data_IF_885040644478
#
_entry.id   IF_885040644478
#
_cell.length_a   1.000
_cell.length_b   1.000
_cell.length_c   1.000
_cell.angle_alpha   90.00
_cell.angle_beta   90.00
_cell.angle_gamma   90.00
#
_symmetry.space_group_name_H-M   'P 1'
#
loop_
_entity.id
_entity.type
_entity.pdbx_description
1 polymer ?
#
# COMPACT_ATOMS: atom_id res chain seq x y z
N UNK A 1 -5.27 -25.57 -1.62
CA UNK A 1 -6.08 -24.42 -2.30
C UNK A 1 -5.15 -23.02 -1.90
N UNK A 2 -4.56 -22.93 -3.30
CA UNK A 2 -3.43 -21.54 -3.15
C UNK A 2 -4.58 -20.61 -2.38
N UNK A 3 -4.18 -19.59 -0.79
CA UNK A 3 -4.89 -18.64 -0.47
C UNK A 3 -4.14 -17.81 -1.42
N UNK A 4 -5.15 -16.15 -1.02
CA UNK A 4 -5.01 -15.07 -1.51
C UNK A 4 -4.16 -14.50 -0.88
N UNK A 5 -3.31 -13.71 -1.58
CA UNK A 5 -2.17 -12.67 -1.04
C UNK A 5 -2.08 -11.14 -1.09
N UNK A 6 -2.65 -10.65 0.46
CA UNK A 6 -2.28 -9.40 0.37
C UNK A 6 -1.00 -8.65 0.36
N UNK A 7 -0.61 -7.76 0.11
CA UNK A 7 0.88 -7.10 -0.01
C UNK A 7 0.21 -6.03 0.79
N UNK A 8 0.48 -5.62 1.65
CA UNK A 8 0.54 -4.22 2.75
C UNK A 8 2.37 -3.38 2.17
N UNK A 9 2.12 -2.08 1.94
CA UNK A 9 3.20 -1.59 1.20
C UNK A 9 3.03 -0.21 2.58
N UNK A 10 4.10 0.10 3.09
CA UNK A 10 3.73 0.90 4.23
C UNK A 10 5.07 1.85 4.99
N UNK A 11 4.97 2.71 4.40
CA UNK A 11 6.11 4.45 4.68
C UNK A 11 5.67 4.09 6.21
N UNK A 12 6.59 3.65 7.26
CA UNK A 12 6.25 3.63 9.00
C UNK A 12 7.94 4.40 9.60
N UNK A 13 7.78 5.81 9.24
CA UNK A 13 9.44 6.23 10.26
C UNK A 13 9.59 6.88 11.19
N UNK A 14 8.44 6.70 11.73
CA UNK A 14 8.21 7.11 13.26
C UNK A 14 6.91 6.09 14.15
N UNK A 15 7.23 6.03 15.50
CA UNK A 15 6.47 4.95 16.32
C UNK A 15 4.98 5.01 15.87
N UNK A 16 4.26 6.12 15.97
CA UNK A 16 3.45 6.07 15.20
C UNK A 16 2.73 5.42 14.31
N UNK A 17 3.43 5.60 12.83
CA UNK A 17 3.22 5.04 11.65
C UNK A 17 3.33 3.72 11.77
N UNK A 18 4.86 3.08 12.80
CA UNK A 18 4.66 1.70 13.01
C UNK A 18 3.37 1.21 13.36
N UNK A 19 2.83 1.58 14.57
CA UNK A 19 1.46 1.45 15.79
C UNK A 19 0.26 1.27 14.71
N UNK A 20 0.34 1.86 13.74
CA UNK A 20 -0.75 1.79 12.31
C UNK A 20 -0.70 0.74 11.34
N UNK A 21 0.86 0.96 10.64
CA UNK A 21 1.26 -0.23 10.19
C UNK A 21 0.67 -1.96 10.68
N UNK A 22 0.91 -1.77 11.96
CA UNK A 22 1.19 -2.80 12.95
C UNK A 22 -0.47 -3.46 13.14
N UNK A 23 -0.99 -2.30 13.52
CA UNK A 23 -2.75 -2.36 13.08
C UNK A 23 -3.10 -2.97 12.35
N UNK A 24 -2.79 -2.29 11.18
CA UNK A 24 -3.71 -3.17 9.70
C UNK A 24 -2.84 -4.31 9.41
N UNK A 25 -1.88 -4.77 9.63
CA UNK A 25 -1.21 -6.08 9.78
C UNK A 25 -2.02 -7.20 10.93
N UNK A 26 -2.12 -7.02 11.73
CA UNK A 26 -2.77 -7.15 12.87
C UNK A 26 -4.30 -7.83 12.47
N UNK A 27 -4.90 -6.66 11.38
CA UNK A 27 -6.32 -6.52 11.56
C UNK A 27 -6.64 -7.54 10.05
N UNK A 28 -5.66 -7.73 9.30
CA UNK A 28 -5.18 -8.58 7.93
C UNK A 28 -4.84 -10.06 7.95
N UNK A 29 -4.72 -10.42 9.04
CA UNK A 29 -4.60 -11.67 9.73
C UNK A 29 -4.90 -11.59 11.04
N UNK A 30 -6.35 -11.38 11.07
CA UNK A 30 -7.55 -12.04 11.99
C UNK A 30 -7.78 -13.16 11.64
N UNK A 31 -7.44 -13.79 13.10
CA UNK A 31 -8.21 -15.10 12.62
C UNK A 31 -9.65 -15.50 12.51
N UNK A 32 -10.42 -14.39 12.09
CA UNK A 32 -11.95 -15.01 11.36
C UNK A 32 -11.54 -14.53 10.00
N UNK A 33 -10.04 -14.21 9.58
CA UNK A 33 -9.90 -14.14 8.21
C UNK A 33 -9.64 -15.46 7.81
N UNK A 34 -10.02 -16.31 7.05
CA UNK A 34 -9.58 -17.32 6.07
C UNK A 34 -9.11 -17.36 4.84
N UNK A 35 -7.78 -17.80 4.82
CA UNK A 35 -7.71 -18.18 2.90
C UNK A 35 -6.97 -16.70 2.44
N UNK A 36 -6.08 -16.16 3.48
CA UNK A 36 -5.66 -14.83 2.91
C UNK A 36 -3.92 -14.85 3.68
N UNK A 37 -3.02 -14.93 3.16
CA UNK A 37 -1.88 -14.67 3.34
C UNK A 37 -1.89 -13.18 3.31
N UNK A 38 -0.75 -12.66 4.12
CA UNK A 38 -0.84 -11.27 4.15
C UNK A 38 1.10 -11.13 4.64
N UNK A 39 1.28 -10.38 3.85
CA UNK A 39 2.97 -9.94 3.51
C UNK A 39 3.06 -8.40 3.72
N UNK A 40 4.03 -8.07 4.42
CA UNK A 40 4.13 -6.15 5.05
C UNK A 40 5.52 -6.15 4.53
N UNK A 41 5.81 -5.15 3.53
CA UNK A 41 7.11 -4.67 3.57
C UNK A 41 7.12 -2.99 3.52
N UNK A 42 8.51 -2.50 3.52
CA UNK A 42 8.63 -1.59 3.43
C UNK A 42 8.41 -0.93 1.87
N UNK A 43 7.98 0.71 1.61
CA UNK A 43 8.34 0.89 0.08
C UNK A 43 9.40 0.48 -0.17
N UNK A 44 10.42 0.17 0.17
CA UNK A 44 11.86 0.40 -0.05
C UNK A 44 12.47 -0.96 -0.37
N UNK A 45 11.87 -2.19 0.03
CA UNK A 45 11.66 -3.30 -0.19
C UNK A 45 10.80 -4.38 -1.00
N UNK A 46 9.40 -3.41 -1.24
CA UNK A 46 8.34 -3.64 -2.49
C UNK A 46 9.58 -3.73 -3.58
N UNK A 47 8.67 -5.13 -4.47
CA UNK A 47 9.33 -4.73 -6.01
C UNK A 47 8.32 -5.14 -6.69
N UNK A 48 8.16 -4.92 -8.13
CA UNK A 48 7.32 -5.27 -8.65
C UNK A 48 6.47 -6.74 -8.80
N UNK A 49 7.76 -7.70 -8.26
CA UNK A 49 6.92 -9.28 -8.29
C UNK A 49 6.26 -9.32 -6.74
N UNK A 50 6.54 -8.80 -5.97
CA UNK A 50 5.64 -8.69 -5.01
C UNK A 50 3.93 -8.17 -4.97
N UNK A 51 4.25 -7.13 -6.10
CA UNK A 51 2.87 -6.77 -6.25
C UNK A 51 2.07 -7.83 -7.26
N UNK A 52 3.15 -7.99 -8.14
CA UNK A 52 2.40 -9.10 -9.39
C UNK A 52 1.70 -10.39 -8.75
N UNK A 53 2.41 -11.15 -7.89
CA UNK A 53 2.25 -12.00 -6.51
C UNK A 53 0.69 -11.76 -6.15
N UNK A 54 0.77 -10.51 -5.62
CA UNK A 54 -0.51 -9.80 -4.78
C UNK A 54 -1.71 -9.69 -5.48
N UNK A 55 -3.17 -10.38 -4.43
CA UNK A 55 -4.22 -10.30 -5.60
C UNK A 55 -5.27 -8.91 -4.61
N UNK A 56 -4.12 -8.11 -3.80
CA UNK A 56 -5.12 -6.83 -3.39
C UNK A 56 -3.42 -6.14 -2.55
N UNK A 57 -3.99 -4.97 -2.78
CA UNK A 57 -2.98 -3.98 -1.88
C UNK A 57 -3.38 -3.47 -1.09
N UNK A 58 -2.83 -2.83 0.47
CA UNK A 58 -3.15 -1.95 1.10
C UNK A 58 -1.74 -1.00 1.39
N UNK A 59 -2.20 0.39 0.92
CA UNK A 59 -1.05 1.35 1.17
C UNK A 59 -1.28 2.35 2.53
N UNK A 60 -0.12 1.60 3.06
CA UNK A 60 0.31 3.08 4.08
C UNK A 60 1.36 4.23 4.06
N UNK A 61 0.74 5.15 4.00
CA UNK A 61 1.69 6.27 4.19
C UNK A 61 1.52 7.87 4.99
N UNK A 62 2.63 8.81 5.45
CA UNK A 62 2.78 10.17 5.61
C UNK A 62 1.95 10.74 4.58
N UNK A 63 0.91 12.23 5.48
CA UNK A 63 0.85 13.18 4.39
C UNK A 63 2.32 13.86 5.06
N UNK A 64 3.11 14.25 3.92
CA UNK A 64 4.48 15.04 4.09
C UNK A 64 4.27 16.33 2.85
N UNK A 65 4.25 17.48 3.69
CA UNK A 65 3.83 18.56 3.17
C UNK A 65 2.55 18.41 2.13
N UNK A 66 1.48 18.61 2.46
CA UNK A 66 0.23 17.82 1.68
C UNK A 66 0.46 16.79 0.80
N UNK A 67 1.45 16.42 0.41
CA UNK A 67 1.55 15.08 -0.45
C UNK A 67 1.50 13.90 0.46
N UNK A 68 2.04 12.72 -0.38
CA UNK A 68 2.25 11.29 0.04
C UNK A 68 3.77 11.26 0.00
N UNK A 69 3.89 10.21 1.52
CA UNK A 69 5.69 10.46 1.65
C UNK A 69 6.49 10.38 0.37
N UNK A 70 7.62 10.69 0.10
CA UNK A 70 8.23 10.41 -0.71
C UNK A 70 8.91 8.96 -1.34
N UNK A 71 8.63 8.30 0.09
CA UNK A 71 9.26 7.12 -0.40
C UNK A 71 8.10 5.95 -1.16
N UNK A 72 6.54 6.00 -0.90
CA UNK A 72 5.50 5.77 -1.52
C UNK A 72 5.70 5.96 -2.91
N UNK A 73 5.54 7.09 -2.98
CA UNK A 73 5.92 8.00 -4.65
C UNK A 73 6.96 7.14 -5.25
N UNK A 74 8.30 6.97 -4.71
CA UNK A 74 9.29 6.28 -5.12
C UNK A 74 9.02 4.73 -5.69
N UNK A 75 8.08 4.07 -4.62
CA UNK A 75 7.96 3.03 -4.98
C UNK A 75 6.97 2.48 -6.08
N UNK A 76 5.90 3.68 -6.09
CA UNK A 76 4.90 3.83 -7.31
C UNK A 76 5.88 4.38 -8.72
N UNK A 77 6.34 4.79 -9.04
CA UNK A 77 7.69 5.27 -10.27
C UNK A 77 8.17 4.01 -10.32
N UNK A 78 9.20 3.51 -9.59
CA UNK A 78 9.45 1.80 -10.12
C UNK A 78 8.39 0.63 -9.95
N UNK A 79 7.23 0.42 -9.75
CA UNK A 79 6.19 -0.48 -10.33
C UNK A 79 5.69 -0.21 -11.54
N UNK A 80 5.25 1.33 -11.41
CA UNK A 80 4.19 1.95 -12.79
C UNK A 80 4.46 0.99 -13.95
N UNK A 81 6.03 0.75 -14.95
CA UNK A 81 6.05 0.36 -16.17
C UNK A 81 5.53 -1.44 -15.75
N UNK A 82 6.76 -1.98 -14.62
CA UNK A 82 6.79 -3.43 -14.66
C UNK A 82 5.09 -3.88 -14.77
N UNK A 83 3.77 -2.84 -13.66
CA UNK A 83 2.62 -3.68 -13.37
C UNK A 83 1.41 -3.19 -14.08
N UNK A 84 2.00 -1.57 -15.09
CA UNK A 84 0.60 -1.63 -15.46
C UNK A 84 -0.28 -2.03 -16.24
N UNK A 85 0.38 -3.63 -16.90
CA UNK A 85 -0.84 -3.83 -17.75
C UNK A 85 -1.49 -4.73 -17.16
N UNK A 86 -0.63 -5.64 -16.23
CA UNK A 86 -1.05 -6.78 -14.98
C UNK A 86 -1.70 -6.44 -14.01
N UNK A 87 -1.76 -5.29 -13.54
CA UNK A 87 -2.47 -5.35 -12.41
C UNK A 87 -3.71 -4.21 -12.46
N UNK A 88 -4.23 -3.82 -13.76
CA UNK A 88 -5.48 -3.68 -13.96
C UNK A 88 -6.70 -3.67 -13.15
N UNK A 89 -7.88 -3.25 -12.55
CA UNK A 89 -8.82 -3.43 -12.01
C UNK A 89 -8.47 -4.22 -10.15
N UNK A 90 -7.07 -4.64 -10.18
CA UNK A 90 -6.38 -5.26 -9.11
C UNK A 90 -7.33 -4.40 -7.80
N UNK A 91 -7.39 -5.13 -6.73
CA UNK A 91 -8.14 -4.52 -5.48
C UNK A 91 -7.06 -4.00 -4.87
N UNK A 92 -7.37 -2.52 -4.08
CA UNK A 92 -6.38 -1.83 -2.93
C UNK A 92 -7.43 -1.02 -2.36
N UNK A 93 -6.56 -0.76 -1.26
CA UNK A 93 -6.94 0.57 0.05
C UNK A 93 -5.66 1.13 0.26
N UNK A 94 -6.03 2.11 0.95
CA UNK A 94 -5.05 3.04 1.92
C UNK A 94 -5.13 3.52 2.76
N UNK A 95 -4.36 3.83 3.80
CA UNK A 95 -4.60 4.61 4.82
C UNK A 95 -3.54 5.45 5.43
N UNK A 96 -4.13 7.31 5.82
CA UNK A 96 -3.12 8.22 5.89
C UNK A 96 -2.48 8.39 7.04
N UNK A 97 -1.86 8.20 7.60
CA UNK A 97 -1.31 9.35 8.68
C UNK A 97 -1.49 10.87 8.07
N UNK A 98 -2.32 11.43 8.47
CA UNK A 98 -2.42 12.70 8.10
C UNK A 98 -1.49 13.63 9.37
N UNK A 99 -0.86 14.71 9.27
CA UNK A 99 -0.26 16.00 9.57
C UNK A 99 -1.05 16.66 10.15
N UNK A 100 -2.46 17.10 9.44
CA UNK A 100 -3.80 18.16 9.11
C UNK A 100 -5.06 17.83 8.66
N UNK A 101 -5.52 17.66 6.80
CA UNK A 101 -5.95 16.97 6.19
C UNK A 101 -5.97 15.80 5.91
N UNK A 102 -5.04 15.09 5.17
CA UNK A 102 -4.90 14.48 4.31
C UNK A 102 -5.55 14.32 3.08
N UNK A 103 -5.98 14.95 2.43
CA UNK A 103 -7.31 15.82 1.51
C UNK A 103 -6.01 15.16 -0.11
N UNK A 104 -4.82 16.23 -0.11
CA UNK A 104 -4.03 16.47 -0.76
C UNK A 104 -3.34 14.81 -1.11
N UNK A 105 -2.91 14.07 -0.04
CA UNK A 105 -2.17 12.91 -0.49
C UNK A 105 -3.72 12.06 -0.85
N UNK A 106 -4.85 11.62 -0.43
CA UNK A 106 -5.77 11.18 -0.81
C UNK A 106 -5.83 11.41 -2.39
N UNK A 107 -6.19 12.66 -3.29
CA UNK A 107 -5.98 12.94 -4.41
C UNK A 107 -5.13 12.87 -4.91
N UNK A 108 -3.76 12.60 -4.49
CA UNK A 108 -2.82 12.36 -5.10
C UNK A 108 -2.48 10.97 -5.63
N UNK A 109 -2.87 9.63 -4.29
CA UNK A 109 -3.09 8.29 -4.80
C UNK A 109 -3.94 7.73 -5.50
N UNK A 110 -5.22 8.33 -5.36
CA UNK A 110 -6.40 8.14 -6.19
C UNK A 110 -6.17 8.71 -7.94
N UNK A 111 -5.16 9.80 -7.60
CA UNK A 111 -4.90 10.09 -9.60
C UNK A 111 -3.86 9.33 -10.07
N UNK A 112 -2.93 8.77 -9.08
CA UNK A 112 -1.60 7.60 -9.60
C UNK A 112 -2.52 5.98 -9.94
N UNK A 113 -3.26 5.60 -9.54
CA UNK A 113 -4.03 4.54 -9.34
C UNK A 113 -5.64 4.35 -10.29
N UNK A 114 -5.73 5.95 -10.38
CA UNK A 114 -6.91 5.59 -11.59
C UNK A 114 -6.06 5.37 -12.68
N UNK A 115 -5.02 6.01 -13.28
CA UNK A 115 -4.40 5.70 -14.41
C UNK A 115 -4.25 4.27 -14.65
N UNK A 116 -4.28 3.50 -13.67
CA UNK A 116 -3.67 1.77 -13.84
C UNK A 116 -5.63 1.74 -13.95
N UNK A 117 -5.61 1.28 -15.20
CA UNK A 117 -7.52 1.20 -15.66
C UNK A 117 -8.22 -0.14 -14.71
#
# INVERSE_FOLDING_TARGET
>A
MSGRRLLIVAHAPSPNTLRLRDAAASGARHPDIEGVETEVLSPFDATPDHVLAAHALLLGTTENLGYMSGALKDFFDRIYYPCLEETQGRPFGFYIRAGHDGTGTRRAIETITTGLR
#
